data_IF_259465872226
#
_entry.id   IF_259465872226
#
_cell.length_a   1.000
_cell.length_b   1.000
_cell.length_c   1.000
_cell.angle_alpha   90.00
_cell.angle_beta   90.00
_cell.angle_gamma   90.00
#
_symmetry.space_group_name_H-M   'P 1'
#
loop_
_entity.id
_entity.type
_entity.pdbx_description
1 polymer ?
#
# COMPACT_ATOMS: atom_id res chain seq x y z
N UNK A 1 3.93 11.66 20.68
CA UNK A 1 5.43 11.33 20.40
C UNK A 1 5.54 10.52 19.35
N UNK A 2 4.94 11.02 18.40
CA UNK A 2 5.60 10.06 17.05
C UNK A 2 6.85 10.74 16.15
N UNK A 3 8.21 10.08 16.80
CA UNK A 3 9.88 10.52 15.89
C UNK A 3 9.42 10.43 14.15
N UNK A 4 9.19 10.52 13.62
CA UNK A 4 8.99 10.51 12.33
C UNK A 4 10.47 10.20 11.71
N UNK A 5 10.68 8.29 11.73
CA UNK A 5 11.73 7.98 11.35
C UNK A 5 12.45 8.57 9.88
N UNK A 6 12.89 9.98 9.72
CA UNK A 6 13.28 9.73 8.61
C UNK A 6 14.28 8.74 7.82
N UNK A 7 13.95 8.53 6.85
CA UNK A 7 15.29 7.58 5.90
C UNK A 7 16.45 8.35 5.48
N UNK A 8 16.98 7.92 6.02
CA UNK A 8 18.54 7.72 5.47
C UNK A 8 19.37 7.17 4.86
N UNK A 9 19.08 7.20 3.23
CA UNK A 9 19.21 6.35 2.35
C UNK A 9 20.79 6.05 1.95
N UNK A 10 21.75 7.20 2.68
CA UNK A 10 23.08 7.59 2.41
C UNK A 10 23.68 6.77 3.40
N UNK A 11 23.39 6.26 4.68
CA UNK A 11 23.55 5.19 5.38
C UNK A 11 23.58 3.65 5.51
N UNK A 12 22.18 3.72 4.56
CA UNK A 12 21.11 2.42 5.08
C UNK A 12 21.66 1.34 3.99
N UNK A 13 21.93 2.05 2.59
CA UNK A 13 21.48 1.42 1.19
C UNK A 13 23.32 1.63 0.66
N UNK A 14 23.31 0.09 -0.24
CA UNK A 14 24.59 0.33 -1.22
C UNK A 14 24.21 1.18 -2.50
N UNK A 15 25.40 1.48 -3.48
CA UNK A 15 24.70 1.93 -4.64
C UNK A 15 23.79 1.25 -5.58
N UNK A 16 23.71 -0.23 -5.28
CA UNK A 16 22.73 -0.41 -6.32
C UNK A 16 21.41 -0.58 -5.83
N UNK A 17 21.14 -1.04 -4.31
CA UNK A 17 19.72 -0.69 -3.78
C UNK A 17 19.25 0.73 -4.33
N UNK A 18 20.75 1.77 -3.45
CA UNK A 18 20.12 3.36 -3.87
C UNK A 18 19.75 3.34 -5.96
N UNK A 19 20.12 2.88 -6.49
CA UNK A 19 19.62 3.07 -7.62
C UNK A 19 18.09 2.08 -8.11
N UNK A 20 17.75 1.18 -7.26
CA UNK A 20 16.70 0.63 -7.66
C UNK A 20 15.57 1.39 -6.83
N UNK A 21 15.63 1.67 -5.59
CA UNK A 21 15.14 2.44 -4.66
C UNK A 21 14.63 4.42 -5.60
N UNK A 22 15.69 4.54 -5.79
CA UNK A 22 15.46 5.85 -7.20
C UNK A 22 14.58 5.65 -8.01
N UNK A 23 14.88 4.34 -8.80
CA UNK A 23 13.93 3.61 -10.06
C UNK A 23 12.79 3.57 -9.86
N UNK A 24 12.64 3.04 -8.41
CA UNK A 24 11.40 3.02 -7.88
C UNK A 24 10.18 4.40 -7.43
N UNK A 25 11.52 5.44 -7.35
CA UNK A 25 10.07 7.06 -7.29
C UNK A 25 9.93 7.44 -8.56
N UNK A 26 10.78 7.06 -10.19
CA UNK A 26 10.54 7.54 -10.97
C UNK A 26 8.59 7.30 -11.24
N UNK A 27 8.18 5.88 -10.78
CA UNK A 27 7.13 5.46 -11.12
C UNK A 27 6.18 6.40 -10.30
N UNK A 28 6.48 7.46 -9.65
CA UNK A 28 5.45 8.73 -8.88
C UNK A 28 5.31 9.91 -9.54
N UNK A 29 6.05 10.06 -10.84
CA UNK A 29 6.30 10.87 -11.78
C UNK A 29 5.27 11.55 -12.10
N UNK A 30 3.80 10.86 -12.21
CA UNK A 30 2.34 11.37 -12.70
C UNK A 30 1.71 12.18 -11.64
N UNK A 31 2.75 11.82 -10.31
CA UNK A 31 1.93 12.32 -9.34
C UNK A 31 2.64 13.59 -8.35
N UNK A 32 1.98 14.65 -7.95
CA UNK A 32 2.58 15.64 -7.31
C UNK A 32 2.77 15.10 -5.81
N UNK A 33 3.80 14.94 -6.13
CA UNK A 33 4.64 14.07 -4.43
C UNK A 33 6.02 15.09 -4.44
N UNK A 34 6.71 15.46 -3.30
CA UNK A 34 7.68 15.91 -3.07
C UNK A 34 8.69 14.76 -2.95
N UNK A 35 9.82 14.88 -3.28
CA UNK A 35 10.79 13.75 -3.08
C UNK A 35 10.81 13.39 -1.67
N UNK A 36 10.40 14.12 -0.24
CA UNK A 36 10.23 13.22 0.66
C UNK A 36 9.16 12.87 0.71
N UNK A 37 8.06 13.01 0.55
CA UNK A 37 6.57 12.42 0.40
C UNK A 37 6.96 10.90 -0.62
N UNK A 38 7.68 11.21 -1.70
CA UNK A 38 8.03 9.51 -2.04
C UNK A 38 8.52 8.71 -1.52
N UNK A 39 9.98 9.00 -0.68
CA UNK A 39 10.47 8.18 0.20
C UNK A 39 10.04 7.81 1.19
N UNK A 40 8.81 8.57 2.03
CA UNK A 40 8.05 8.44 2.84
C UNK A 40 7.09 7.12 2.41
N UNK A 41 6.39 7.36 1.43
CA UNK A 41 5.53 5.98 0.82
C UNK A 41 6.72 5.14 0.46
N UNK A 42 7.55 4.93 -0.03
CA UNK A 42 8.30 3.40 -0.40
C UNK A 42 8.58 3.32 1.27
N UNK A 43 8.91 3.96 1.94
CA UNK A 43 9.51 3.53 3.49
C UNK A 43 8.42 2.74 4.29
N UNK A 44 7.23 3.41 3.98
CA UNK A 44 5.89 2.93 4.98
C UNK A 44 5.75 1.79 4.13
N UNK A 45 5.64 1.54 2.79
CA UNK A 45 5.56 0.74 2.21
C UNK A 45 6.29 -0.69 2.66
N UNK A 46 7.63 -0.77 2.58
CA UNK A 46 8.62 -1.94 2.26
C UNK A 46 9.23 -1.76 3.75
N UNK A 47 8.64 -1.39 4.79
CA UNK A 47 9.28 -1.80 6.00
C UNK A 47 9.93 -0.59 6.78
N UNK A 48 10.95 0.62 5.88
CA UNK A 48 11.85 0.76 6.19
C UNK A 48 11.51 1.87 7.49
N UNK A 49 10.09 2.84 6.98
CA UNK A 49 9.85 3.18 8.18
C UNK A 49 8.54 2.59 8.79
N UNK A 50 8.05 2.65 10.59
CA UNK A 50 7.70 2.07 11.22
C UNK A 50 6.07 2.11 11.23
N UNK A 51 5.06 1.44 10.33
CA UNK A 51 4.02 1.40 10.79
C UNK A 51 3.15 0.54 11.52
N UNK A 52 2.31 1.38 12.25
CA UNK A 52 1.27 0.30 12.61
C UNK A 52 0.36 -0.95 12.03
N UNK A 53 0.72 -0.89 10.41
CA UNK A 53 -0.14 -1.62 9.83
C UNK A 53 0.70 -2.85 10.05
N UNK A 54 1.98 -2.92 9.12
CA UNK A 54 3.16 -3.98 9.30
C UNK A 54 3.23 -4.33 10.60
N UNK A 55 3.21 -3.85 11.97
CA UNK A 55 3.24 -4.78 13.24
C UNK A 55 5.10 -5.14 13.13
N UNK A 56 4.84 -6.69 13.33
CA UNK A 56 6.34 -7.51 13.04
C UNK A 56 6.74 -8.35 11.40
N UNK A 57 5.65 -7.77 10.73
CA UNK A 57 5.39 -8.82 10.14
C UNK A 57 6.23 -8.60 8.56
N UNK A 58 6.72 -7.42 8.05
CA UNK A 58 7.36 -6.93 7.44
C UNK A 58 8.41 -6.94 7.79
N UNK A 59 9.02 -7.82 6.38
CA UNK A 59 10.73 -7.63 6.25
C UNK A 59 10.80 -6.08 5.80
N UNK A 60 12.08 -5.60 6.48
CA UNK A 60 12.72 -4.24 5.41
C UNK A 60 13.27 -5.16 3.89
N UNK A 61 12.49 -4.13 3.26
CA UNK A 61 12.88 -4.89 1.91
C UNK A 61 13.18 -3.62 0.75
N UNK A 62 14.21 -4.06 -0.33
CA UNK A 62 14.30 -2.91 -1.28
C UNK A 62 12.88 -2.82 -2.48
N UNK A 63 12.52 -1.80 -2.75
CA UNK A 63 11.44 -2.05 -3.69
C UNK A 63 11.47 -2.48 -5.27
N UNK A 64 10.92 -3.17 -5.76
CA UNK A 64 11.23 -3.70 -7.01
C UNK A 64 10.48 -2.64 -8.16
N UNK A 65 11.10 -1.64 -9.37
CA UNK A 65 10.03 -1.10 -9.75
C UNK A 65 9.01 -2.14 -10.62
N UNK A 66 8.92 -2.83 -11.12
CA UNK A 66 7.60 -3.47 -11.78
C UNK A 66 6.92 -3.73 -10.92
N UNK A 67 6.80 -4.47 -9.47
CA UNK A 67 6.06 -4.92 -8.50
C UNK A 67 5.51 -3.33 -7.61
N UNK A 68 5.89 -2.36 -7.81
CA UNK A 68 5.30 -0.45 -7.55
C UNK A 68 4.61 -0.40 -8.90
N UNK A 69 4.59 -0.55 -10.22
CA UNK A 69 4.17 -0.60 -11.49
C UNK A 69 2.92 -1.40 -11.63
N UNK A 70 3.09 -2.56 -11.01
CA UNK A 70 2.25 -3.63 -10.86
C UNK A 70 0.96 -3.15 -10.06
N UNK A 71 1.33 -2.91 -9.22
CA UNK A 71 0.53 -2.27 -8.23
C UNK A 71 -0.54 -0.94 -8.60
N UNK A 72 0.25 -0.45 -8.98
CA UNK A 72 -0.67 0.70 -9.62
C UNK A 72 -1.43 0.62 -10.92
N UNK A 73 -0.76 -0.19 -11.59
CA UNK A 73 -1.61 0.06 -12.97
C UNK A 73 -2.98 -0.84 -12.51
N UNK A 74 -2.81 -1.64 -11.69
CA UNK A 74 -4.10 -2.59 -11.20
C UNK A 74 -4.82 -1.45 -10.51
N UNK A 75 -4.52 -0.79 -9.87
CA UNK A 75 -5.40 0.77 -8.84
C UNK A 75 -6.20 1.27 -10.17
N UNK A 76 -5.20 2.06 -11.39
CA UNK A 76 -5.75 2.47 -11.84
C UNK A 76 -6.40 1.93 -13.03
N UNK A 77 -5.88 0.63 -13.77
CA UNK A 77 -6.66 -0.06 -14.59
C UNK A 77 -7.54 -1.05 -14.25
N UNK A 78 -8.10 -1.57 -12.84
CA UNK A 78 -9.14 -2.80 -12.50
C UNK A 78 -9.85 -1.91 -11.63
N UNK A 79 -9.56 -0.64 -10.85
CA UNK A 79 -9.75 -0.59 -9.93
C UNK A 79 -10.59 0.89 -10.41
N UNK A 80 -10.07 1.19 -11.81
CA UNK A 80 -11.02 2.32 -12.47
C UNK A 80 -10.32 3.77 -11.22
N UNK A 81 -9.06 3.58 -10.99
CA UNK A 81 -9.27 4.97 -9.83
C UNK A 81 -8.06 6.14 -10.76
N UNK A 82 -8.82 7.29 -10.49
CA UNK A 82 -7.28 8.61 -11.48
C UNK A 82 -6.38 8.33 -10.43
N UNK A 83 -5.67 9.39 -11.15
CA UNK A 83 -3.99 9.40 -10.41
C UNK A 83 -4.20 10.51 -9.21
N UNK A 84 -5.30 11.08 -8.85
CA UNK A 84 -5.72 12.06 -7.77
C UNK A 84 -6.21 11.33 -6.62
N UNK A 85 -6.85 9.92 -7.16
CA UNK A 85 -7.76 9.20 -6.53
C UNK A 85 -6.43 8.43 -5.58
N UNK A 86 -5.60 7.91 -6.94
CA UNK A 86 -4.40 7.45 -6.17
C UNK A 86 -3.45 7.84 -5.53
N UNK A 87 -3.07 9.42 -5.14
CA UNK A 87 -2.53 9.73 -4.73
C UNK A 87 -3.23 9.75 -3.45
N UNK A 88 -4.28 10.03 -2.89
CA UNK A 88 -5.28 10.16 -2.21
C UNK A 88 -5.24 8.42 -1.07
N UNK A 89 -5.21 7.58 -1.97
CA UNK A 89 -4.83 6.30 -1.56
C UNK A 89 -3.30 6.40 -1.01
N UNK A 90 -2.42 7.05 -1.49
CA UNK A 90 -0.93 6.67 -1.27
C UNK A 90 -0.85 7.37 -0.41
N UNK A 91 -1.16 8.67 0.12
CA UNK A 91 -1.29 9.72 1.49
C UNK A 91 -1.83 9.08 2.68
N UNK A 92 -3.00 7.52 2.49
CA UNK A 92 -3.57 7.64 3.49
C UNK A 92 -3.42 6.41 3.81
N UNK A 93 -2.67 5.03 2.90
CA UNK A 93 -2.09 3.66 2.90
C UNK A 93 -0.71 3.58 2.16
N UNK A 94 0.32 4.26 2.13
CA UNK A 94 1.32 3.65 1.19
C UNK A 94 1.51 2.56 1.58
N UNK A 95 1.55 1.78 2.59
CA UNK A 95 1.38 0.36 2.31
C UNK A 95 0.58 -0.78 1.56
N UNK A 96 0.01 0.10 0.76
CA UNK A 96 -0.69 -1.11 -0.67
C UNK A 96 0.26 -1.54 -1.32
N UNK A 97 1.59 -0.32 -1.83
CA UNK A 97 2.16 -0.65 -2.77
C UNK A 97 3.01 -1.98 -1.87
N UNK A 98 3.11 -2.16 -1.06
CA UNK A 98 3.97 -3.37 -0.55
C UNK A 98 2.69 -4.61 0.42
N UNK A 99 1.75 -4.76 -0.33
CA UNK A 99 0.75 -5.89 0.10
C UNK A 99 0.82 -6.65 -1.87
N UNK A 100 0.41 -7.77 -0.96
CA UNK A 100 0.70 -8.74 -1.90
C UNK A 100 -0.53 -8.53 -3.50
N UNK A 101 -0.02 -7.94 -4.43
CA UNK A 101 -1.09 -8.17 -5.58
C UNK A 101 -2.39 -9.19 -5.76
N UNK A 102 -1.71 -10.69 -5.99
CA UNK A 102 -2.42 -11.61 -6.20
C UNK A 102 -3.45 -12.35 -4.85
N UNK A 103 -2.24 -12.27 -3.81
CA UNK A 103 -3.22 -13.07 -2.44
C UNK A 103 -3.88 -12.04 -1.76
N UNK A 104 -3.89 -10.84 -1.78
CA UNK A 104 -4.35 -9.72 -0.60
C UNK A 104 -5.55 -8.72 -1.58
N UNK A 105 -4.63 -8.34 -2.39
CA UNK A 105 -5.48 -6.93 -3.26
C UNK A 105 -6.59 -7.89 -3.90
N UNK A 106 -6.38 -7.92 -4.90
CA UNK A 106 -7.28 -9.01 -5.63
C UNK A 106 -7.94 -10.24 -4.94
N UNK A 107 -7.53 -11.12 -4.33
CA UNK A 107 -8.37 -11.68 -3.52
C UNK A 107 -9.81 -10.74 -2.45
N UNK A 108 -9.37 -9.66 -2.19
CA UNK A 108 -10.10 -8.63 -0.97
C UNK A 108 -10.84 -8.13 -1.99
N UNK A 109 -10.77 -7.45 -2.96
CA UNK A 109 -11.51 -6.79 -4.33
C UNK A 109 -12.70 -7.75 -4.50
N UNK A 110 -12.72 -9.37 -4.54
CA UNK A 110 -13.50 -10.08 -5.27
C UNK A 110 -13.90 -10.42 -3.54
N UNK A 111 -13.80 -10.51 -2.88
CA UNK A 111 -14.39 -10.76 -1.35
C UNK A 111 -15.32 -9.32 -1.52
N UNK A 112 -14.92 -8.10 -1.59
CA UNK A 112 -15.89 -7.26 -1.36
C UNK A 112 -17.33 -7.49 -2.55
N UNK A 113 -16.87 -7.61 -3.93
CA UNK A 113 -17.88 -7.71 -4.40
C UNK A 113 -18.80 -9.06 -4.30
N UNK A 114 -18.51 -10.44 -4.45
CA UNK A 114 -18.85 -11.26 -4.01
C UNK A 114 -19.87 -11.27 -2.94
N UNK A 115 -19.42 -10.58 -1.22
CA UNK A 115 -20.52 -11.01 -0.27
C UNK A 115 -21.00 -9.90 0.22
N UNK A 116 -20.77 -8.78 -0.26
CA UNK A 116 -21.39 -7.38 -0.08
C UNK A 116 -21.88 -6.58 -1.51
N UNK A 117 -21.40 -7.15 -2.66
CA UNK A 117 -21.82 -6.62 -3.86
C UNK A 117 -21.32 -4.82 -3.78
N UNK A 118 -20.10 -4.93 -3.45
CA UNK A 118 -19.22 -4.02 -3.53
C UNK A 118 -18.49 -3.66 -4.47
N UNK A 119 -18.41 -3.45 -5.88
CA UNK A 119 -17.81 -2.73 -6.72
C UNK A 119 -18.16 -1.42 -7.89
N UNK A 120 -17.27 -0.97 -8.65
CA UNK A 120 -17.88 0.30 -9.54
C UNK A 120 -17.68 0.98 -8.67
N UNK A 121 -18.22 2.64 -8.86
CA UNK A 121 -18.28 3.46 -7.59
C UNK A 121 -18.57 3.03 -6.28
N UNK A 122 -19.14 2.15 -5.63
CA UNK A 122 -19.12 1.97 -4.34
C UNK A 122 -17.73 1.32 -3.90
N UNK A 123 -17.35 0.58 -4.61
CA UNK A 123 -15.72 0.05 -4.37
C UNK A 123 -15.11 1.63 -4.66
N UNK A 124 -15.06 2.17 -5.82
CA UNK A 124 -13.81 3.21 -5.58
C UNK A 124 -14.13 4.32 -4.55
N UNK A 125 -15.50 4.97 -3.47
CA UNK A 125 -15.65 5.60 -2.78
C UNK A 125 -15.34 4.88 -1.62
N UNK A 126 -15.23 3.37 -1.39
CA UNK A 126 -14.69 2.99 -0.36
C UNK A 126 -13.67 2.86 0.25
N UNK A 127 -12.49 2.70 -1.50
CA UNK A 127 -11.31 2.59 -1.33
C UNK A 127 -10.69 4.37 -1.11
N UNK A 128 -11.49 5.60 -1.25
CA UNK A 128 -11.11 6.77 -1.33
C UNK A 128 -10.93 7.07 0.49
N UNK A 129 -12.41 6.40 1.34
CA UNK A 129 -12.10 6.31 2.21
C UNK A 129 -11.37 5.10 3.54
N UNK A 130 -11.32 4.51 3.12
CA UNK A 130 -10.29 3.23 3.62
C UNK A 130 -9.97 2.24 3.10
N UNK A 131 -8.81 3.02 2.05
CA UNK A 131 -7.86 1.56 1.65
C UNK A 131 -7.61 0.41 2.17
N UNK A 132 -7.20 0.64 3.56
CA UNK A 132 -6.91 -0.67 4.17
C UNK A 132 -7.20 -1.78 3.94
N UNK A 133 -8.70 -1.82 3.17
CA UNK A 133 -9.15 -3.05 2.67
C UNK A 133 -8.71 -3.77 1.87
N UNK A 134 -8.05 -3.70 1.02
CA UNK A 134 -6.81 -4.22 -0.05
C UNK A 134 -5.85 -4.69 0.63
N UNK A 135 -5.09 -4.40 2.05
CA UNK A 135 -4.56 -5.42 2.72
C UNK A 135 -4.89 -6.04 4.04
N UNK A 136 -6.00 -6.35 4.03
CA UNK A 136 -6.76 -7.24 5.25
C UNK A 136 -6.43 -8.60 5.12
N UNK A 137 -6.56 -9.30 5.88
CA UNK A 137 -6.57 -10.34 5.97
C UNK A 137 -7.64 -11.40 6.04
N UNK A 138 -8.22 -12.28 4.93
CA UNK A 138 -9.47 -12.67 4.71
C UNK A 138 -9.81 -13.66 5.76
N UNK A 139 -8.93 -14.56 6.05
CA UNK A 139 -8.97 -15.69 7.11
C UNK A 139 -9.39 -15.71 8.35
N UNK A 140 -10.17 -14.51 8.81
CA UNK A 140 -10.37 -14.24 10.28
C UNK A 140 -12.36 -14.21 9.62
N UNK A 141 -12.74 -14.04 8.93
CA UNK A 141 -14.10 -13.91 8.69
C UNK A 141 -15.16 -13.31 9.39
N UNK A 142 -15.06 -12.62 10.39
CA UNK A 142 -15.21 -11.92 11.56
C UNK A 142 -15.32 -12.80 12.88
N UNK A 143 -14.76 -13.93 12.70
CA UNK A 143 -15.29 -14.72 13.94
C UNK A 143 -13.94 -14.44 15.00
N UNK A 144 -13.15 -13.97 14.50
CA UNK A 144 -11.58 -13.75 15.45
C UNK A 144 -12.22 -12.83 16.17
N UNK A 145 -11.02 -12.35 17.46
CA UNK A 145 -10.81 -11.44 18.96
C UNK A 145 -10.50 -10.34 18.43
N UNK A 146 -10.67 -9.95 17.33
CA UNK A 146 -10.10 -8.65 16.27
C UNK A 146 -8.78 -8.15 16.69
N UNK A 147 -7.65 -8.46 17.52
CA UNK A 147 -6.74 -8.41 17.84
C UNK A 147 -5.41 -7.90 16.30
N UNK A 148 -6.19 -8.06 15.61
CA UNK A 148 -4.96 -8.31 14.03
C UNK A 148 -5.27 -6.23 13.96
N UNK A 149 -4.27 -5.85 13.22
CA UNK A 149 -4.46 -4.55 12.54
C UNK A 149 -4.72 -4.57 11.25
N UNK A 150 -4.72 -5.45 10.92
CA UNK A 150 -5.18 -6.26 9.58
C UNK A 150 -6.66 -6.50 9.16
N UNK A 151 -7.18 -7.25 10.14
CA UNK A 151 -8.52 -8.23 10.43
C UNK A 151 -9.24 -7.51 9.59
N UNK A 152 -9.84 -8.32 8.69
CA UNK A 152 -11.59 -7.88 8.06
C UNK A 152 -12.85 -7.38 8.97
N UNK A 153 -12.73 -7.88 10.27
CA UNK A 153 -13.80 -7.75 11.25
C UNK A 153 -13.77 -5.76 11.93
N UNK A 154 -12.37 -5.31 11.04
CA UNK A 154 -12.25 -3.72 11.14
C UNK A 154 -12.97 -2.74 9.99
N UNK A 155 -13.33 -3.73 9.64
CA UNK A 155 -14.00 -3.02 7.77
C UNK A 155 -15.33 -2.94 8.03
#
# INVERSE_FOLDING_TARGET
>A
MHSIDHLNHDLLFNDEEKKEWDSCRQAFSSFKFSAEEEDNILGKAFGHIHTPYWYDEQKKEIPRLEAVNETLNYLRMNLNLTDDDICKVLKKFPEVLGCRLEKEMKNNVQVLAKQWGIEGKSLRNLLLRNPKVLGFNVDCKGDCVAKCTRCWSRF
#
